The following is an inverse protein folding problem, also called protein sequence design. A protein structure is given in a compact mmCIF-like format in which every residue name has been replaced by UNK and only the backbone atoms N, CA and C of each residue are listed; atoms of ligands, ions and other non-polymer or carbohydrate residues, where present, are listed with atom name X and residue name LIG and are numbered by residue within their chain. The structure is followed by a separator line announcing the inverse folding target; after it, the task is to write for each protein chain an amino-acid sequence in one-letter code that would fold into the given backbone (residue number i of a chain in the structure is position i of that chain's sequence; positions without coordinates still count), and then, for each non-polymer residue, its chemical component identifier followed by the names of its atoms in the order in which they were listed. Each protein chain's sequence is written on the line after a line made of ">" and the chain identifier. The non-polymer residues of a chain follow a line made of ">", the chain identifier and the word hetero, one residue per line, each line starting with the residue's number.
data_IF_882849062411
#
_entry.id   IF_882849062411
#
_cell.length_a   1.000
_cell.length_b   1.000
_cell.length_c   1.000
_cell.angle_alpha   90.00
_cell.angle_beta   90.00
_cell.angle_gamma   90.00
#
_symmetry.space_group_name_H-M   'P 1'
#
loop_
_entity.id
_entity.type
_entity.pdbx_description
1 polymer ?
#
# COMPACT_ATOMS: atom_id res chain seq x y z
N UNK A 1 19.75 1.83 -16.11
CA UNK A 1 19.91 3.19 -15.93
C UNK A 1 19.01 3.70 -15.10
N UNK A 2 18.51 3.14 -13.72
CA UNK A 2 17.47 4.17 -13.05
C UNK A 2 17.71 4.97 -13.33
N UNK A 3 16.41 6.13 -13.69
CA UNK A 3 16.21 7.07 -13.41
C UNK A 3 15.31 7.66 -11.91
N UNK A 4 16.00 7.61 -11.12
CA UNK A 4 14.67 8.31 -10.82
C UNK A 4 13.70 8.81 -10.98
N UNK A 5 12.75 8.31 -10.89
CA UNK A 5 11.23 9.70 -10.96
C UNK A 5 11.80 10.55 -9.97
N UNK A 6 11.96 11.96 -10.73
CA UNK A 6 12.50 13.22 -9.92
C UNK A 6 11.50 12.94 -8.77
N UNK A 7 11.92 12.39 -7.47
CA UNK A 7 11.86 12.37 -6.12
C UNK A 7 11.27 14.02 -6.20
N UNK A 8 10.58 14.50 -6.22
CA UNK A 8 9.70 15.82 -5.91
C UNK A 8 9.54 15.30 -4.49
N UNK A 9 10.29 15.03 -3.54
CA UNK A 9 10.57 14.48 -2.02
C UNK A 9 9.97 15.82 -1.39
N UNK A 10 9.76 16.81 -1.87
CA UNK A 10 9.37 17.60 -1.08
C UNK A 10 7.85 18.00 -0.31
N UNK A 11 7.23 17.25 -0.90
CA UNK A 11 5.73 16.78 -0.50
C UNK A 11 5.61 15.53 -0.17
N UNK A 12 6.08 14.67 -0.44
CA UNK A 12 6.00 13.23 0.75
C UNK A 12 5.80 13.49 2.19
N UNK A 13 4.54 13.62 2.64
CA UNK A 13 4.16 13.55 4.46
C UNK A 13 5.95 13.14 5.26
N UNK A 14 6.24 14.35 5.30
CA UNK A 14 7.54 14.61 6.13
C UNK A 14 6.76 14.73 7.25
N UNK A 15 6.34 13.76 8.76
CA UNK A 15 5.79 14.17 10.02
C UNK A 15 7.03 15.03 10.88
N UNK A 16 6.86 16.42 11.03
CA UNK A 16 8.09 17.09 11.56
C UNK A 16 8.19 16.49 13.10
N UNK A 17 8.74 15.96 13.37
CA UNK A 17 9.10 15.46 15.00
C UNK A 17 10.36 16.04 15.48
N UNK A 18 10.44 17.51 14.90
CA UNK A 18 11.46 17.99 15.80
C UNK A 18 11.59 19.05 16.77
N UNK A 19 10.38 18.63 17.39
CA UNK A 19 9.63 19.29 18.58
C UNK A 19 8.91 17.76 19.35
N UNK A 20 9.00 17.89 20.70
CA UNK A 20 7.81 17.02 21.77
C UNK A 20 6.53 17.66 21.50
N UNK A 21 6.49 19.03 20.77
CA UNK A 21 5.01 19.52 20.26
C UNK A 21 4.52 18.81 19.02
N UNK A 22 5.19 18.13 18.11
CA UNK A 22 5.10 17.70 16.95
C UNK A 22 4.89 16.93 16.54
N UNK A 23 5.32 15.62 17.79
CA UNK A 23 4.86 13.92 17.90
C UNK A 23 3.49 13.60 17.05
N UNK A 24 3.84 12.81 15.86
CA UNK A 24 2.67 12.22 15.50
C UNK A 24 2.23 11.21 16.10
N UNK A 25 0.57 11.22 16.10
CA UNK A 25 -0.18 9.97 16.80
C UNK A 25 -0.81 8.94 15.53
N UNK A 26 -0.57 7.70 16.15
CA UNK A 26 -1.23 7.09 15.32
C UNK A 26 -1.49 5.72 16.29
N UNK A 27 -3.02 5.84 16.09
CA UNK A 27 -4.01 4.54 16.10
C UNK A 27 -4.45 3.78 15.13
N UNK A 28 -4.38 2.02 15.79
CA UNK A 28 -4.67 0.98 14.26
C UNK A 28 -5.81 -0.14 15.34
N UNK A 29 -7.37 -0.08 14.94
CA UNK A 29 -7.62 -1.20 15.92
C UNK A 29 -7.65 -2.04 14.08
N UNK A 30 -7.67 -3.34 14.43
CA UNK A 30 -7.87 -4.55 13.96
C UNK A 30 -8.48 -5.75 14.33
N UNK A 31 -9.35 -6.29 13.92
CA UNK A 31 -10.52 -7.58 14.31
C UNK A 31 -10.15 -8.60 13.24
N UNK A 32 -10.29 -9.86 13.90
CA UNK A 32 -10.24 -11.28 12.96
C UNK A 32 -11.54 -11.83 13.47
N UNK A 33 -12.26 -12.30 12.37
CA UNK A 33 -13.25 -12.93 12.15
C UNK A 33 -13.10 -14.25 11.50
N UNK A 34 -13.60 -15.83 12.22
CA UNK A 34 -13.17 -17.14 11.70
C UNK A 34 -14.85 -17.11 10.41
N UNK A 35 -14.64 -17.10 9.23
CA UNK A 35 -15.60 -17.24 8.51
C UNK A 35 -16.36 -18.05 7.88
N UNK A 36 -15.11 -19.53 8.18
CA UNK A 36 -15.64 -20.86 8.18
C UNK A 36 -14.21 -21.66 8.89
N UNK A 37 -14.23 -23.13 8.65
CA UNK A 37 -12.55 -23.02 9.01
C UNK A 37 -11.94 -23.39 8.67
N UNK A 38 -11.60 -22.90 7.25
CA UNK A 38 -10.06 -22.75 6.36
C UNK A 38 -10.21 -21.05 6.15
N UNK A 39 -11.33 -20.05 6.38
CA UNK A 39 -11.29 -18.92 5.80
C UNK A 39 -11.05 -17.77 7.15
N UNK A 40 -9.97 -16.61 7.46
CA UNK A 40 -10.64 -16.00 7.89
C UNK A 40 -10.36 -14.28 7.77
N UNK A 41 -11.27 -13.59 7.97
CA UNK A 41 -11.49 -12.04 7.70
C UNK A 41 -10.63 -11.06 8.64
N UNK A 42 -9.74 -10.47 8.16
CA UNK A 42 -9.42 -9.14 9.11
C UNK A 42 -9.80 -8.16 8.21
N UNK A 43 -10.38 -6.79 9.62
CA UNK A 43 -10.97 -5.45 9.10
C UNK A 43 -10.14 -4.80 10.13
N UNK A 44 -9.57 -4.08 9.25
CA UNK A 44 -8.55 -2.67 10.29
C UNK A 44 -9.22 -1.60 10.24
N UNK A 45 -9.46 -0.71 10.67
CA UNK A 45 -9.15 0.88 10.51
C UNK A 45 -8.03 1.59 11.60
N UNK A 46 -7.60 2.82 10.48
CA UNK A 46 -6.43 3.42 10.77
C UNK A 46 -6.53 5.27 11.12
N UNK A 47 -5.89 5.74 12.08
CA UNK A 47 -6.06 7.20 11.91
C UNK A 47 -4.48 7.41 12.16
N UNK A 48 -3.79 8.21 11.46
CA UNK A 48 -2.41 9.14 12.11
C UNK A 48 -2.56 10.49 11.50
N UNK A 49 -2.12 10.97 12.35
CA UNK A 49 -2.41 12.66 12.60
C UNK A 49 -0.99 13.42 13.30
N UNK A 50 -0.26 13.96 12.82
CA UNK A 50 0.21 15.07 13.39
C UNK A 50 0.57 16.28 12.55
N UNK A 51 2.05 17.21 12.92
CA UNK A 51 2.23 18.35 11.95
C UNK A 51 3.13 18.19 11.10
N UNK A 52 2.89 18.60 9.96
CA UNK A 52 4.46 17.86 8.52
C UNK A 52 5.29 19.21 8.63
N UNK A 53 6.46 19.11 7.88
CA UNK A 53 7.37 19.99 7.43
C UNK A 53 7.03 21.06 7.09
N UNK A 54 5.97 21.33 6.32
CA UNK A 54 5.13 22.33 5.48
C UNK A 54 4.40 23.34 6.91
N UNK A 55 4.36 22.84 8.21
CA UNK A 55 3.71 24.01 8.99
C UNK A 55 2.10 23.37 8.93
N UNK A 56 1.58 22.87 8.53
CA UNK A 56 0.22 22.10 8.10
C UNK A 56 -0.10 20.97 9.01
N UNK A 57 -1.27 20.85 9.39
CA UNK A 57 -1.71 19.81 10.33
C UNK A 57 -2.18 18.48 9.45
N UNK A 58 -1.91 17.41 9.17
CA UNK A 58 -2.00 16.03 8.40
C UNK A 58 -3.40 15.06 8.91
N UNK A 59 -3.75 14.44 8.81
CA UNK A 59 -4.85 13.45 9.20
C UNK A 59 -4.91 12.77 7.42
N UNK A 60 -4.14 11.64 8.05
CA UNK A 60 -4.82 10.49 7.31
C UNK A 60 -5.49 9.06 7.89
N UNK A 61 -6.77 9.16 7.26
CA UNK A 61 -7.67 7.76 7.81
C UNK A 61 -7.57 6.58 7.01
N UNK A 62 -7.19 5.49 7.67
CA UNK A 62 -7.17 4.32 6.52
C UNK A 62 -8.18 3.09 7.26
N UNK A 63 -8.99 2.44 6.18
CA UNK A 63 -9.88 1.34 6.01
C UNK A 63 -8.92 0.00 5.30
N UNK A 64 -9.15 -0.98 5.82
CA UNK A 64 -8.24 -1.90 5.33
C UNK A 64 -9.16 -3.41 5.55
N UNK A 65 -9.03 -4.18 4.17
CA UNK A 65 -9.74 -5.70 4.73
C UNK A 65 -9.09 -6.88 4.11
N UNK A 66 -8.53 -8.02 5.17
CA UNK A 66 -8.18 -9.42 3.97
C UNK A 66 -8.75 -10.46 4.33
N UNK A 67 -9.56 -10.97 4.10
CA UNK A 67 -9.66 -12.72 3.38
C UNK A 67 -8.32 -13.22 3.51
N UNK A 68 -8.13 -14.11 3.98
CA UNK A 68 -7.20 -15.48 3.89
C UNK A 68 -8.05 -16.56 3.65
N UNK A 69 -7.96 -17.20 2.33
CA UNK A 69 -8.13 -18.69 2.75
C UNK A 69 -7.06 -19.97 2.74
N UNK A 70 -6.81 -20.66 3.70
CA UNK A 70 -5.77 -21.65 4.19
C UNK A 70 -6.58 -23.10 4.23
N UNK A 71 -6.40 -23.85 3.56
CA UNK A 71 -7.15 -25.33 3.65
C UNK A 71 -6.25 -25.85 4.77
N UNK A 72 -6.99 -26.54 5.81
CA UNK A 72 -6.40 -27.55 6.94
C UNK A 72 -5.75 -28.76 6.35
N UNK A 73 -6.81 -29.42 5.11
CA UNK A 73 -5.68 -30.71 4.26
C UNK A 73 -4.38 -29.99 3.52
N UNK A 74 -3.57 -30.60 4.17
CA UNK A 74 -2.03 -30.26 3.46
C UNK A 74 -2.20 -30.46 2.15
N UNK A 75 -2.94 -31.95 1.33
CA UNK A 75 -2.80 -32.48 0.05
C UNK A 75 -3.46 -30.74 -0.93
N UNK A 76 -4.26 -30.40 0.11
CA UNK A 76 -5.32 -29.19 -1.08
C UNK A 76 -4.36 -27.87 -1.22
N UNK A 77 -3.36 -27.75 -2.15
CA UNK A 77 -2.59 -26.61 -2.35
C UNK A 77 -3.57 -25.35 -3.01
N UNK A 78 -4.11 -25.11 -3.32
CA UNK A 78 -5.13 -24.06 -3.36
C UNK A 78 -5.99 -23.02 -2.26
N UNK A 79 -4.77 -22.32 -1.32
CA UNK A 79 -5.24 -21.12 -0.87
C UNK A 79 -4.92 -19.95 -1.17
N UNK A 80 -5.69 -19.14 -0.97
CA UNK A 80 -5.82 -17.85 -1.28
C UNK A 80 -5.72 -16.55 -0.35
N UNK A 81 -5.70 -15.51 -0.83
CA UNK A 81 -5.60 -14.05 0.21
C UNK A 81 -6.19 -12.74 -1.31
N UNK A 82 -7.05 -12.13 -0.66
CA UNK A 82 -7.44 -11.21 -0.96
C UNK A 82 -7.77 -9.90 0.10
N UNK A 83 -6.71 -8.96 -0.30
CA UNK A 83 -6.99 -8.01 -0.02
C UNK A 83 -7.01 -6.81 -0.41
N UNK A 84 -7.72 -5.88 0.21
CA UNK A 84 -7.41 -4.16 -0.40
C UNK A 84 -7.60 -3.14 0.83
N UNK A 85 -7.28 -2.40 0.79
CA UNK A 85 -6.96 -1.19 1.95
C UNK A 85 -7.64 0.21 1.20
N UNK A 86 -8.20 1.10 1.63
CA UNK A 86 -8.18 2.58 1.26
C UNK A 86 -7.43 3.33 2.17
N UNK A 87 -6.89 4.57 1.58
CA UNK A 87 -6.30 5.59 2.73
C UNK A 87 -6.98 7.17 1.68
N UNK A 88 -7.47 7.81 3.01
CA UNK A 88 -7.90 9.25 2.95
C UNK A 88 -6.42 10.42 3.65
N UNK A 89 -6.05 10.96 2.99
CA UNK A 89 -5.25 11.96 3.79
C UNK A 89 -5.93 13.18 3.65
N UNK A 90 -5.93 14.55 4.92
CA UNK A 90 -6.49 15.32 4.38
C UNK A 90 -5.63 16.66 5.59
N UNK A 91 -5.05 17.53 4.24
CA UNK A 91 -4.21 18.74 5.03
C UNK A 91 -5.07 20.10 5.12
N UNK A 92 -4.88 20.11 6.26
CA UNK A 92 -5.93 21.40 6.91
C UNK A 92 -4.92 22.69 6.94
N UNK A 93 -4.58 23.37 5.45
CA UNK A 93 -4.26 24.69 5.30
C UNK A 93 -5.88 25.60 6.19
N UNK A 94 -4.74 27.08 5.97
CA UNK A 94 -5.82 28.01 6.84
C UNK A 94 -7.16 28.77 6.49
N UNK A 95 -8.10 27.89 6.95
CA UNK A 95 -9.84 28.06 7.21
C UNK A 95 -10.32 28.42 6.02
N UNK A 96 -9.72 28.04 4.88
CA UNK A 96 -11.19 28.12 3.61
C UNK A 96 -10.69 26.78 2.69
N UNK A 97 -9.36 26.15 2.68
CA UNK A 97 -9.29 24.92 1.78
C UNK A 97 -8.17 23.92 2.39
N UNK A 98 -9.32 22.56 2.47
CA UNK A 98 -8.69 21.47 3.21
C UNK A 98 -8.44 21.12 1.66
N UNK A 99 -6.73 20.57 1.58
CA UNK A 99 -6.61 19.57 0.69
C UNK A 99 -6.39 17.86 0.81
N UNK A 100 -7.46 17.62 0.27
CA UNK A 100 -7.81 15.86 0.53
C UNK A 100 -7.13 15.47 -1.02
N UNK A 101 -6.15 13.83 -0.43
CA UNK A 101 -5.87 13.33 -1.31
C UNK A 101 -6.04 11.24 -0.87
N UNK A 102 -6.70 10.78 -1.29
CA UNK A 102 -7.13 9.51 -1.31
C UNK A 102 -6.45 8.47 -2.39
N UNK A 103 -6.57 7.40 -2.02
CA UNK A 103 -6.02 6.01 -3.28
C UNK A 103 -6.53 4.62 -2.71
N UNK A 104 -6.41 3.90 -3.34
CA UNK A 104 -7.15 2.34 -2.58
C UNK A 104 -6.53 1.43 -3.37
N UNK A 105 -6.12 0.54 -2.92
CA UNK A 105 -5.82 -0.77 -3.65
C UNK A 105 -6.50 -2.15 -3.19
N UNK A 106 -5.83 -3.49 -4.22
CA UNK A 106 -6.98 -4.43 -4.11
C UNK A 106 -6.31 -5.42 -4.70
N UNK A 107 -5.62 -6.68 -4.09
CA UNK A 107 -4.80 -7.43 -4.25
C UNK A 107 -5.50 -9.10 -4.42
N UNK A 108 -5.34 -9.46 -4.98
CA UNK A 108 -6.04 -11.06 -5.08
C UNK A 108 -4.16 -12.37 -5.10
N UNK A 109 -4.30 -12.85 -4.65
CA UNK A 109 -2.90 -14.01 -4.44
C UNK A 109 -3.68 -15.21 -4.26
N UNK A 110 -3.25 -16.53 -5.55
CA UNK A 110 -3.71 -17.80 -5.55
C UNK A 110 -2.38 -18.56 -4.97
N UNK A 111 -2.48 -19.30 -4.31
CA UNK A 111 -1.43 -20.87 -4.21
C UNK A 111 -1.63 -21.65 -5.50
N UNK A 112 -0.79 -21.74 -6.48
CA UNK A 112 -0.80 -22.55 -7.49
C UNK A 112 -0.08 -23.63 -7.02
N UNK A 113 1.13 -23.87 -6.27
CA UNK A 113 1.36 -25.08 -5.82
C UNK A 113 2.39 -25.18 -3.88
N UNK A 114 2.68 -25.71 -4.11
CA UNK A 114 3.50 -25.97 -2.35
C UNK A 114 4.30 -24.48 -2.33
N UNK A 115 5.14 -24.37 -3.22
CA UNK A 115 6.12 -22.93 -3.25
C UNK A 115 5.60 -22.10 -4.55
N UNK A 116 4.46 -22.25 -4.70
CA UNK A 116 4.27 -21.04 -5.68
C UNK A 116 2.94 -20.25 -5.57
N UNK A 117 3.02 -18.89 -5.98
CA UNK A 117 1.95 -18.27 -5.59
C UNK A 117 2.14 -17.48 -7.13
N UNK A 118 1.01 -16.84 -7.32
CA UNK A 118 0.52 -15.88 -8.23
C UNK A 118 -0.66 -14.95 -8.24
N UNK A 119 -0.21 -13.60 -8.33
CA UNK A 119 -1.20 -12.33 -7.66
C UNK A 119 -1.21 -11.35 -8.84
N UNK A 120 -2.61 -10.28 -8.63
CA UNK A 120 -2.57 -9.81 -9.66
C UNK A 120 -3.41 -8.33 -8.62
N UNK A 121 -2.55 -7.03 -8.84
CA UNK A 121 -2.99 -6.18 -8.08
C UNK A 121 -3.46 -4.57 -8.67
N UNK A 122 -4.65 -4.37 -8.48
CA UNK A 122 -4.89 -2.84 -8.68
C UNK A 122 -4.62 -1.91 -7.96
N UNK A 123 -4.42 -0.80 -7.86
CA UNK A 123 -4.36 0.67 -7.27
C UNK A 123 -4.59 1.66 -7.96
N UNK A 124 -5.05 2.66 -7.17
CA UNK A 124 -5.70 3.90 -7.32
C UNK A 124 -5.18 5.00 -6.95
N UNK A 125 -4.71 6.02 -7.17
CA UNK A 125 -4.32 7.73 -5.83
C UNK A 125 -5.08 8.56 -7.13
N UNK A 126 -5.97 9.31 -5.99
CA UNK A 126 -6.53 10.60 -6.06
C UNK A 126 -6.13 11.59 -5.88
N UNK A 127 -5.66 13.01 -6.39
CA UNK A 127 -5.37 14.09 -5.76
C UNK A 127 -6.45 15.20 -6.44
N UNK A 128 -7.29 15.01 -4.71
CA UNK A 128 -8.64 15.57 -4.72
C UNK A 128 -8.81 17.37 -5.16
N UNK A 129 -7.99 17.62 -4.87
CA UNK A 129 -7.46 19.18 -5.17
C UNK A 129 -6.38 20.10 -5.92
N UNK A 130 -6.54 20.37 -7.16
CA UNK A 130 -4.61 20.86 -7.44
C UNK A 130 -4.55 22.07 -6.94
N UNK A 131 -3.14 22.41 -5.98
CA UNK A 131 -3.19 23.74 -5.50
C UNK A 131 -3.17 24.39 -6.21
N UNK A 132 -4.59 25.71 -5.94
CA UNK A 132 -4.65 27.00 -6.84
C UNK A 132 -3.67 27.68 -6.64
N UNK A 133 -2.55 27.40 -5.78
CA UNK A 133 -0.93 28.82 -5.70
C UNK A 133 0.30 28.06 -6.68
N UNK A 134 0.17 26.50 -6.94
CA UNK A 134 1.12 26.23 -7.29
C UNK A 134 1.00 26.84 -9.15
N UNK A 135 1.78 27.96 -9.84
CA UNK A 135 2.09 28.36 -10.70
C UNK A 135 2.24 27.34 -11.83
N UNK A 136 0.94 27.36 -12.80
CA UNK A 136 0.96 26.29 -13.49
C UNK A 136 2.11 25.86 -14.30
N UNK A 137 3.49 26.05 -14.45
CA UNK A 137 4.54 26.34 -15.10
C UNK A 137 5.29 25.15 -14.64
N UNK A 138 5.42 24.55 -13.32
CA UNK A 138 6.28 23.69 -13.09
C UNK A 138 6.00 22.53 -11.80
N UNK A 139 5.51 21.32 -12.18
CA UNK A 139 5.29 19.94 -11.61
C UNK A 139 3.83 19.78 -10.80
N UNK A 140 2.86 19.96 -12.08
CA UNK A 140 1.23 19.44 -11.15
C UNK A 140 1.86 17.61 -11.32
N UNK A 141 1.99 17.40 -9.87
CA UNK A 141 1.83 15.87 -9.45
C UNK A 141 0.37 15.58 -10.57
N UNK A 142 0.57 14.36 -11.54
CA UNK A 142 -0.77 13.34 -11.72
C UNK A 142 -1.64 14.06 -11.14
N UNK A 143 -2.74 14.39 -11.10
CA UNK A 143 -4.56 13.92 -10.24
C UNK A 143 -4.70 12.79 -9.77
N UNK A 144 -4.45 11.89 -11.14
CA UNK A 144 -4.84 10.34 -10.70
C UNK A 144 -3.88 9.51 -11.76
N UNK A 145 -3.49 8.44 -10.76
CA UNK A 145 -2.59 7.59 -11.44
C UNK A 145 -3.15 6.12 -10.95
N UNK A 146 -3.43 5.65 -11.85
CA UNK A 146 -4.10 3.94 -12.24
C UNK A 146 -2.63 2.93 -12.10
N UNK A 147 -2.88 1.90 -11.33
CA UNK A 147 -1.64 0.97 -11.50
C UNK A 147 -2.06 -0.58 -11.36
N UNK A 148 -2.35 -1.25 -12.38
CA UNK A 148 -2.14 -3.25 -12.54
C UNK A 148 -0.67 -3.36 -12.45
N UNK A 149 -0.76 -4.36 -11.42
CA UNK A 149 0.62 -5.65 -10.99
C UNK A 149 0.06 -6.56 -11.49
N UNK A 150 0.72 -7.58 -12.01
CA UNK A 150 0.71 -9.01 -11.85
C UNK A 150 2.40 -9.39 -11.21
N UNK A 151 2.17 -10.15 -10.50
CA UNK A 151 3.48 -10.93 -9.84
C UNK A 151 3.27 -12.76 -9.52
N UNK A 152 4.00 -13.17 -9.83
CA UNK A 152 4.59 -14.84 -9.12
C UNK A 152 6.20 -14.51 -8.12
N UNK A 153 5.34 -15.53 -7.60
CA UNK A 153 6.09 -15.60 -6.01
C UNK A 153 6.32 -17.04 -5.96
N UNK A 154 7.80 -17.17 -5.54
CA UNK A 154 8.50 -18.77 -5.12
C UNK A 154 9.34 -18.65 -4.33
N UNK A 155 8.24 -19.51 -3.01
CA UNK A 155 9.00 -19.92 -1.46
C UNK A 155 9.89 -21.01 -1.62
N UNK A 156 10.72 -20.95 -2.10
CA UNK A 156 12.13 -21.89 -1.95
C UNK A 156 12.50 -22.62 -0.51
N UNK A 157 12.24 -22.12 0.80
CA UNK A 157 12.18 -22.65 2.10
C UNK A 157 11.16 -21.38 2.92
N UNK A 158 11.08 -22.08 3.56
CA UNK A 158 10.21 -21.04 4.87
C UNK A 158 11.09 -19.63 5.42
N UNK A 159 12.39 -19.90 4.46
CA UNK A 159 13.45 -18.48 5.02
C UNK A 159 13.57 -17.76 3.78
N UNK A 160 12.92 -18.27 2.64
CA UNK A 160 13.54 -17.68 1.49
C UNK A 160 11.83 -17.29 0.60
N UNK A 161 12.18 -16.27 0.12
CA UNK A 161 10.83 -16.20 -1.42
C UNK A 161 11.72 -15.24 -2.08
N UNK A 162 11.67 -15.25 -3.51
CA UNK A 162 11.64 -14.85 -4.78
C UNK A 162 10.26 -14.34 -5.74
N UNK A 163 10.72 -12.90 -5.49
CA UNK A 163 8.76 -12.53 -6.39
C UNK A 163 9.57 -11.68 -7.65
N UNK A 164 8.96 -11.96 -8.99
CA UNK A 164 9.22 -11.29 -9.69
C UNK A 164 7.86 -10.54 -10.23
N UNK A 165 7.27 -9.13 -10.28
CA UNK A 165 6.23 -8.45 -10.65
C UNK A 165 6.69 -8.07 -11.81
N UNK A 166 5.66 -7.41 -12.98
CA UNK A 166 5.20 -6.47 -13.82
C UNK A 166 4.14 -5.42 -13.60
N UNK A 167 4.72 -4.49 -13.67
CA UNK A 167 3.36 -3.03 -13.20
C UNK A 167 3.20 -2.26 -14.06
N UNK A 168 2.02 -2.16 -14.61
CA UNK A 168 2.11 -0.71 -15.78
C UNK A 168 0.92 0.32 -15.46
N UNK A 169 1.31 1.23 -14.96
CA UNK A 169 1.20 2.45 -14.71
C UNK A 169 0.26 3.78 -15.76
N UNK A 170 -0.57 4.31 -15.69
CA UNK A 170 -0.77 5.35 -16.69
C UNK A 170 -1.38 6.15 -15.48
N UNK A 171 -1.37 7.80 -15.37
CA UNK A 171 -1.80 9.16 -15.30
C UNK A 171 -2.73 9.56 -16.09
N UNK A 172 -3.48 11.13 -15.78
CA UNK A 172 -4.82 11.54 -16.49
C UNK A 172 -3.81 12.39 -18.14
N UNK A 173 -2.28 12.34 -17.88
CA UNK A 173 -2.05 12.84 -19.22
C UNK A 173 -1.37 12.00 -20.21
N UNK A 174 -2.04 10.35 -20.01
CA UNK A 174 -1.86 9.18 -20.64
C UNK A 174 -0.83 9.32 -21.19
N UNK A 175 0.70 9.39 -20.10
CA UNK A 175 1.55 8.90 -20.06
C UNK A 175 1.42 7.10 -19.23
N UNK A 176 2.49 6.42 -19.50
CA UNK A 176 2.48 4.79 -19.23
C UNK A 176 3.88 4.99 -18.50
N UNK A 177 3.84 4.05 -17.40
CA UNK A 177 5.14 3.42 -16.68
C UNK A 177 5.03 2.33 -16.43
N UNK A 178 5.48 1.34 -16.97
CA UNK A 178 6.07 0.02 -17.49
C UNK A 178 7.36 -0.39 -16.50
N UNK A 179 6.95 -1.30 -15.41
CA UNK A 179 8.32 -1.77 -13.96
C UNK A 179 8.19 -2.69 -14.71
N UNK A 180 9.36 -3.56 -14.41
CA UNK A 180 10.16 -4.74 -13.68
C UNK A 180 10.42 -4.42 -12.55
N UNK A 181 10.13 -5.53 -11.33
CA UNK A 181 10.48 -5.50 -9.91
C UNK A 181 11.11 -7.19 -10.21
N UNK A 182 12.22 -7.18 -8.95
CA UNK A 182 12.65 -8.77 -8.58
C UNK A 182 12.90 -8.74 -7.02
N UNK A 183 12.59 -9.11 -6.47
CA UNK A 183 12.41 -9.20 -5.16
C UNK A 183 13.42 -10.12 -4.46
N UNK A 184 14.12 -10.44 -3.54
CA UNK A 184 14.95 -11.38 -2.82
C UNK A 184 14.55 -11.02 -1.39
N UNK A 185 13.70 -12.19 -0.69
CA UNK A 185 13.65 -11.79 0.94
C UNK A 185 14.16 -13.28 1.14
N UNK A 186 15.05 -13.32 2.54
CA UNK A 186 15.76 -14.12 3.18
C UNK A 186 15.64 -13.68 4.75
N UNK A 187 15.33 -14.34 5.83
CA UNK A 187 15.00 -14.83 6.86
C UNK A 187 16.46 -15.12 7.24
N UNK A 188 17.55 -14.91 8.34
CA UNK A 188 18.43 -15.42 9.34
C UNK A 188 17.95 -15.12 10.26
N UNK A 189 17.79 -16.19 11.14
CA UNK A 189 17.37 -16.30 12.88
C UNK A 189 16.70 -17.29 13.03
N UNK A 190 16.69 -17.50 14.66
CA UNK A 190 15.41 -18.67 15.03
C UNK A 190 13.77 -18.00 14.40
N UNK A 191 13.26 -18.34 13.79
CA UNK A 191 11.86 -18.10 13.00
C UNK A 191 10.74 -19.33 14.27
N UNK A 192 9.77 -18.19 14.99
CA UNK A 192 8.92 -18.65 15.28
C UNK A 192 8.05 -19.83 14.61
N UNK A 193 7.82 -21.01 14.77
CA UNK A 193 7.08 -21.86 14.18
C UNK A 193 5.74 -20.97 13.63
N UNK A 194 5.09 -20.80 11.83
CA UNK A 194 4.07 -20.19 11.68
C UNK A 194 3.27 -21.60 12.18
N UNK A 195 2.20 -21.15 12.89
CA UNK A 195 1.01 -22.29 12.34
C UNK A 195 0.01 -22.08 10.84
N UNK A 196 0.55 -22.43 9.64
CA UNK A 196 0.28 -22.77 8.69
C UNK A 196 -1.03 -23.10 8.46
#
# INVERSE_FOLDING_TARGET
>A
AYAPVASTSDHLMNFNASSHENIPYLAHLKNLFDVDDNTTMELGGSILTGMGDDGLHHQVYGADLTFRNVPLNKSNQNGWILQGEYLKKVSFADSLYNQETDGWYGSFQYRLSQNWWAGIRGEETFNATPDLNVDSTENSLPGHVQRATIDVAWLASEFSEMRADYSIARDDSGAVDNRVMLQFNYVIGFHPPHAY
#
